data_IF_414652585606
#
_entry.id   IF_414652585606
#
_cell.length_a   1.000
_cell.length_b   1.000
_cell.length_c   1.000
_cell.angle_alpha   90.00
_cell.angle_beta   90.00
_cell.angle_gamma   90.00
#
_symmetry.space_group_name_H-M   'P 1'
#
loop_
_entity.id
_entity.type
_entity.pdbx_description
1 polymer ?
#
# COMPACT_ATOMS: atom_id res chain seq x y z
N UNK A 1 -37.15 28.12 9.34
CA UNK A 1 -37.40 26.56 9.18
C UNK A 1 -37.14 26.16 7.92
N UNK A 2 -37.96 26.37 7.11
CA UNK A 2 -37.59 25.35 5.74
C UNK A 2 -36.36 25.48 5.04
N UNK A 3 -35.48 25.98 5.05
CA UNK A 3 -34.30 25.81 4.81
C UNK A 3 -33.38 25.01 5.62
N UNK A 4 -33.42 25.25 7.03
CA UNK A 4 -32.80 24.45 8.28
C UNK A 4 -33.49 22.56 7.60
N UNK A 5 -34.77 22.88 7.86
CA UNK A 5 -35.67 21.39 7.71
C UNK A 5 -35.06 20.51 6.36
N UNK A 6 -34.97 21.52 4.86
CA UNK A 6 -33.98 21.13 3.70
C UNK A 6 -32.51 20.65 3.95
N UNK A 7 -31.91 21.20 5.15
CA UNK A 7 -30.66 21.42 5.27
C UNK A 7 -30.19 19.58 6.25
N UNK A 8 -30.96 19.46 6.62
CA UNK A 8 -31.60 18.15 8.02
C UNK A 8 -31.87 17.14 7.18
N UNK A 9 -32.73 17.13 6.23
CA UNK A 9 -32.80 16.00 5.38
C UNK A 9 -31.77 15.90 4.08
N UNK A 10 -31.15 16.87 3.85
CA UNK A 10 -30.29 16.57 3.16
C UNK A 10 -28.96 16.03 3.87
N UNK A 11 -28.60 16.26 5.16
CA UNK A 11 -27.52 15.43 5.69
C UNK A 11 -28.20 14.14 6.33
N UNK A 12 -29.82 13.75 6.28
CA UNK A 12 -30.17 12.34 6.48
C UNK A 12 -30.11 11.34 5.58
N UNK A 13 -30.19 12.05 4.02
CA UNK A 13 -29.91 11.42 3.05
C UNK A 13 -28.58 11.19 2.74
N UNK A 14 -27.52 12.13 2.61
CA UNK A 14 -25.71 11.61 3.05
C UNK A 14 -25.66 10.56 3.77
N UNK A 15 -26.25 10.54 4.81
CA UNK A 15 -26.16 9.19 6.07
C UNK A 15 -26.60 8.22 5.39
N UNK A 16 -27.54 7.84 4.64
CA UNK A 16 -27.86 6.89 3.95
C UNK A 16 -27.59 6.39 2.78
N UNK A 17 -26.88 7.21 1.79
CA UNK A 17 -26.15 7.30 0.57
C UNK A 17 -24.60 6.46 1.61
N UNK A 18 -24.24 7.27 2.50
CA UNK A 18 -22.58 6.69 3.11
C UNK A 18 -22.74 5.56 3.40
N UNK A 19 -24.03 5.13 4.07
CA UNK A 19 -24.07 3.51 4.77
C UNK A 19 -24.02 2.99 3.47
N UNK A 20 -25.02 3.23 2.40
CA UNK A 20 -25.15 2.17 1.14
C UNK A 20 -23.54 2.02 0.50
N UNK A 21 -22.82 3.17 0.33
CA UNK A 21 -21.86 3.21 -0.45
C UNK A 21 -20.87 2.35 0.81
N UNK A 22 -20.18 2.38 2.07
CA UNK A 22 -19.24 1.76 2.59
C UNK A 22 -19.60 0.04 3.04
N UNK A 23 -20.78 -0.19 2.91
CA UNK A 23 -21.67 -1.60 2.97
C UNK A 23 -21.05 -2.18 1.51
N UNK A 24 -21.44 -1.84 0.10
CA UNK A 24 -21.01 -1.83 -1.32
C UNK A 24 -19.52 -2.19 -0.85
N UNK A 25 -18.41 -1.14 -0.25
CA UNK A 25 -17.13 -1.86 -0.54
C UNK A 25 -16.84 -2.52 0.30
N UNK A 26 -17.52 -3.17 1.82
CA UNK A 26 -17.40 -3.94 2.25
C UNK A 26 -17.45 -5.79 1.31
N UNK A 27 -18.75 -5.64 0.84
CA UNK A 27 -19.10 -6.87 -0.09
C UNK A 27 -18.23 -7.27 -1.02
N UNK A 28 -17.66 -5.59 -1.67
CA UNK A 28 -17.12 -6.05 -2.57
C UNK A 28 -15.76 -6.17 -2.17
N UNK A 29 -15.04 -5.95 -0.85
CA UNK A 29 -13.61 -6.39 -0.60
C UNK A 29 -13.91 -8.12 -0.16
N UNK A 30 -14.61 -8.43 0.52
CA UNK A 30 -15.15 -9.44 0.99
C UNK A 30 -15.16 -10.70 -0.69
N UNK A 31 -16.12 -10.73 -1.02
CA UNK A 31 -16.50 -11.01 -2.73
C UNK A 31 -14.80 -11.53 -3.04
N UNK A 32 -14.24 -10.19 -3.07
CA UNK A 32 -12.84 -10.21 -4.22
C UNK A 32 -12.10 -10.88 -3.29
N UNK A 33 -11.75 -10.56 -2.43
CA UNK A 33 -10.47 -11.39 -1.59
C UNK A 33 -11.14 -12.63 -1.31
N UNK A 34 -12.43 -13.30 -1.52
CA UNK A 34 -12.66 -15.20 -1.62
C UNK A 34 -12.55 -15.41 -3.07
N UNK A 35 -12.83 -14.58 -4.09
CA UNK A 35 -12.76 -14.77 -5.26
C UNK A 35 -11.12 -14.80 -5.80
N UNK A 36 -10.25 -14.11 -5.88
CA UNK A 36 -9.18 -13.71 -6.24
C UNK A 36 -7.82 -13.81 -5.29
N UNK A 37 -7.63 -13.54 -4.22
CA UNK A 37 -6.91 -13.82 -3.62
C UNK A 37 -6.10 -15.14 -3.11
N UNK A 38 -5.08 -15.20 -2.07
CA UNK A 38 -4.46 -16.21 -1.80
C UNK A 38 -4.49 -17.56 -3.00
N UNK A 39 -4.86 -16.95 -4.57
CA UNK A 39 -4.65 -18.60 -5.13
C UNK A 39 -3.04 -18.25 -5.81
N UNK A 40 -2.71 -19.40 -6.42
CA UNK A 40 -1.47 -20.23 -6.89
C UNK A 40 -1.52 -19.67 -8.17
N UNK A 41 -0.47 -18.84 -8.30
CA UNK A 41 -0.32 -19.03 -9.72
C UNK A 41 -0.09 -19.96 -10.67
N UNK A 42 -1.33 -20.27 -11.40
CA UNK A 42 -0.83 -21.17 -12.72
C UNK A 42 0.03 -20.54 -13.75
N UNK A 43 1.02 -21.15 -14.74
CA UNK A 43 1.35 -20.98 -15.84
C UNK A 43 0.03 -21.27 -16.84
N UNK A 44 -0.25 -19.87 -16.90
CA UNK A 44 -1.05 -19.54 -18.48
C UNK A 44 -0.39 -19.70 -19.81
N UNK A 45 0.96 -19.50 -19.60
CA UNK A 45 2.12 -20.11 -20.49
C UNK A 45 3.20 -20.79 -20.74
N UNK A 46 4.03 -21.53 -21.73
CA UNK A 46 4.99 -21.98 -21.69
C UNK A 46 6.45 -21.00 -21.24
N UNK A 47 6.89 -21.61 -20.79
CA UNK A 47 7.94 -20.54 -20.36
C UNK A 47 9.26 -19.65 -21.29
N UNK A 48 9.07 -20.13 -22.59
CA UNK A 48 9.24 -19.79 -23.47
C UNK A 48 8.74 -18.01 -24.28
N UNK A 49 7.85 -18.33 -24.14
CA UNK A 49 6.88 -16.70 -24.20
C UNK A 49 6.76 -16.20 -22.92
N UNK A 50 7.09 -16.43 -21.58
CA UNK A 50 7.06 -15.53 -20.68
C UNK A 50 7.73 -14.32 -20.62
N UNK A 51 7.37 -12.95 -20.64
CA UNK A 51 8.19 -11.76 -21.06
C UNK A 51 8.97 -11.83 -19.73
N UNK A 52 11.06 -10.70 -20.19
CA UNK A 52 12.00 -11.00 -19.16
C UNK A 52 10.88 -9.96 -18.23
N UNK A 53 11.90 -9.91 -17.18
CA UNK A 53 11.99 -8.70 -15.91
C UNK A 53 13.00 -7.83 -14.96
N UNK A 54 12.66 -6.93 -14.92
CA UNK A 54 14.34 -6.32 -14.77
C UNK A 54 14.01 -6.15 -12.99
N UNK A 55 13.97 -6.47 -12.02
CA UNK A 55 13.76 -6.09 -10.56
C UNK A 55 14.65 -5.54 -10.01
N UNK A 56 14.11 -3.79 -9.78
CA UNK A 56 14.67 -2.76 -8.91
C UNK A 56 14.27 -3.24 -7.46
N UNK A 57 15.51 -3.07 -6.52
CA UNK A 57 15.33 -3.24 -5.47
C UNK A 57 16.07 -2.24 -4.58
N UNK A 58 15.47 -0.79 -3.86
CA UNK A 58 16.23 0.14 -3.16
C UNK A 58 16.55 -0.15 -2.42
N UNK A 59 17.88 -0.43 -1.45
CA UNK A 59 18.06 -0.55 -0.28
C UNK A 59 18.35 0.30 0.58
N UNK A 60 18.26 0.83 2.31
CA UNK A 60 19.23 1.69 2.92
C UNK A 60 18.91 1.05 4.20
N UNK A 61 20.04 0.93 4.73
CA UNK A 61 20.66 0.44 6.03
C UNK A 61 19.83 -1.09 6.17
N UNK A 62 19.97 -1.70 7.57
CA UNK A 62 19.64 -3.04 7.52
C UNK A 62 18.43 -3.06 8.80
N UNK A 63 17.56 -3.98 8.22
CA UNK A 63 16.36 -4.20 8.91
C UNK A 63 16.88 -6.18 9.68
N UNK A 64 16.33 -6.42 10.81
CA UNK A 64 16.77 -8.18 11.05
C UNK A 64 16.31 -8.76 10.19
N UNK A 65 15.07 -8.52 9.25
CA UNK A 65 14.57 -9.63 8.79
C UNK A 65 14.89 -8.91 7.07
N UNK A 66 16.16 -8.33 6.54
CA UNK A 66 16.49 -8.12 5.33
C UNK A 66 17.31 -8.83 4.69
N UNK A 67 18.45 -9.45 4.94
CA UNK A 67 18.78 -10.99 4.18
C UNK A 67 17.52 -12.01 4.05
N UNK A 68 16.76 -12.51 4.65
CA UNK A 68 15.36 -13.32 4.66
C UNK A 68 14.34 -12.54 4.14
N UNK A 69 14.22 -11.33 3.61
CA UNK A 69 13.14 -10.59 2.84
C UNK A 69 13.97 -10.67 0.83
N UNK A 70 15.21 -10.25 1.00
CA UNK A 70 15.68 -10.63 0.00
C UNK A 70 16.20 -11.79 -0.61
N UNK A 71 16.58 -12.52 -0.13
CA UNK A 71 16.58 -14.24 -0.33
C UNK A 71 15.52 -14.41 -0.83
N UNK A 72 14.30 -14.33 -1.09
CA UNK A 72 12.81 -14.59 -1.46
C UNK A 72 13.01 -14.44 -2.91
N UNK A 73 13.80 -13.13 -3.23
CA UNK A 73 13.63 -12.91 -4.72
C UNK A 73 14.32 -13.32 -5.66
N UNK A 74 15.71 -14.13 -4.79
CA UNK A 74 15.97 -15.28 -5.59
C UNK A 74 16.46 -16.61 -5.70
N UNK A 75 14.84 -16.69 -5.29
CA UNK A 75 14.66 -18.17 -5.30
C UNK A 75 13.06 -18.30 -5.88
N UNK A 76 12.84 -17.18 -6.73
CA UNK A 76 11.34 -16.87 -7.57
C UNK A 76 11.92 -17.94 -8.68
N UNK A 77 11.09 -18.86 -8.94
CA UNK A 77 10.98 -19.72 -9.70
C UNK A 77 9.83 -19.28 -11.06
N UNK A 78 11.02 -18.31 -11.65
CA UNK A 78 10.76 -17.80 -12.82
C UNK A 78 11.96 -17.69 -13.94
N UNK A 79 11.80 -17.89 -15.36
CA UNK A 79 12.76 -18.36 -16.03
C UNK A 79 13.64 -17.29 -16.71
N UNK A 80 12.82 -16.40 -16.65
CA UNK A 80 13.94 -14.48 -16.99
C UNK A 80 13.55 -13.70 -16.38
N UNK A 81 14.36 -13.11 -15.52
CA UNK A 81 14.18 -12.20 -14.76
C UNK A 81 16.13 -11.73 -14.14
N UNK A 82 16.30 -10.40 -13.34
CA UNK A 82 17.40 -10.29 -12.85
C UNK A 82 17.17 -9.10 -11.73
N UNK A 83 17.97 -9.12 -10.98
CA UNK A 83 17.82 -8.37 -9.83
C UNK A 83 19.09 -7.15 -9.32
N UNK A 84 18.57 -6.11 -9.30
CA UNK A 84 19.09 -5.05 -9.18
C UNK A 84 18.74 -4.66 -8.08
N UNK A 85 20.39 -4.47 -7.17
CA UNK A 85 19.97 -3.97 -5.69
C UNK A 85 21.12 -3.10 -5.87
N UNK A 86 19.85 -1.23 -5.57
CA UNK A 86 20.20 -0.60 -5.45
C UNK A 86 20.51 -0.12 -3.93
N UNK A 87 22.10 0.77 -3.51
CA UNK A 87 22.45 1.56 -2.65
C UNK A 87 23.26 3.07 -2.64
N UNK A 88 22.28 3.66 -2.58
CA UNK A 88 22.87 5.29 -2.41
C UNK A 88 24.39 5.21 -1.89
N UNK A 89 24.15 5.05 -0.66
CA UNK A 89 25.50 5.33 0.21
C UNK A 89 26.79 4.14 0.47
N UNK A 90 27.95 4.49 0.04
CA UNK A 90 29.12 3.07 -0.22
C UNK A 90 29.19 2.63 1.20
N UNK A 91 28.97 3.22 2.01
CA UNK A 91 29.07 2.79 3.95
C UNK A 91 27.76 2.25 4.42
N UNK A 92 27.09 1.74 3.34
CA UNK A 92 25.44 1.02 4.29
C UNK A 92 26.07 -0.29 4.41
N UNK A 93 25.51 -0.44 5.18
CA UNK A 93 25.51 -2.00 5.84
C UNK A 93 24.64 -3.00 4.89
N UNK A 94 23.54 -2.47 4.40
CA UNK A 94 22.92 -3.39 3.34
C UNK A 94 23.94 -4.34 2.08
N UNK A 95 25.04 -3.18 1.91
CA UNK A 95 26.42 -3.73 0.92
C UNK A 95 26.65 -5.63 1.21
N UNK A 96 26.86 -5.60 2.37
CA UNK A 96 27.23 -6.90 2.89
C UNK A 96 26.03 -7.82 2.82
N UNK A 97 25.17 -7.62 2.93
CA UNK A 97 24.17 -8.48 2.84
C UNK A 97 23.56 -8.96 1.62
N UNK A 98 23.81 -7.95 0.45
CA UNK A 98 24.16 -7.77 -0.99
C UNK A 98 25.24 -9.21 -1.42
N UNK A 99 26.24 -8.56 -0.70
CA UNK A 99 27.73 -9.26 -1.40
C UNK A 99 27.31 -10.75 -0.99
N UNK A 100 26.84 -11.21 0.56
CA UNK A 100 26.64 -12.28 0.55
C UNK A 100 25.41 -13.02 -0.18
N UNK A 101 24.26 -12.40 -0.55
CA UNK A 101 23.33 -13.10 -1.62
C UNK A 101 23.92 -13.24 -2.64
N UNK A 102 24.49 -12.63 -3.29
CA UNK A 102 25.27 -12.62 -4.52
C UNK A 102 26.31 -14.05 -4.90
N UNK A 103 27.36 -14.16 -4.12
CA UNK A 103 27.80 -15.10 -3.80
C UNK A 103 27.14 -16.45 -3.18
N UNK A 104 26.17 -16.15 -2.74
CA UNK A 104 25.22 -17.75 -2.32
C UNK A 104 24.25 -18.45 -3.87
N UNK A 105 24.06 -17.47 -4.11
CA UNK A 105 22.83 -17.32 -6.07
C UNK A 105 23.99 -17.18 -6.65
N UNK A 106 25.25 -17.62 -7.48
CA UNK A 106 25.65 -17.24 -8.55
C UNK A 106 25.05 -17.34 -10.18
N UNK A 107 24.00 -18.24 -10.05
CA UNK A 107 23.69 -18.50 -11.29
C UNK A 107 22.28 -17.50 -11.28
N UNK A 108 21.92 -16.84 -10.48
CA UNK A 108 20.79 -15.82 -10.60
C UNK A 108 21.57 -14.67 -11.40
N UNK A 109 20.95 -14.37 -12.53
CA UNK A 109 21.31 -12.45 -13.37
C UNK A 109 21.06 -11.32 -11.94
N UNK A 110 21.82 -11.03 -11.06
CA UNK A 110 21.91 -9.98 -10.23
C UNK A 110 23.38 -9.33 -10.01
N UNK A 111 22.64 -7.81 -9.57
CA UNK A 111 23.73 -7.01 -9.67
C UNK A 111 23.70 -5.65 -8.75
N UNK A 112 24.68 -5.45 -8.24
CA UNK A 112 25.01 -4.38 -7.20
C UNK A 112 25.67 -2.79 -7.53
N UNK A 113 24.08 -1.90 -7.21
CA UNK A 113 24.87 -0.48 -8.06
C UNK A 113 24.82 0.19 -6.86
N UNK A 114 26.03 0.72 -6.67
CA UNK A 114 26.81 1.87 -5.09
C UNK A 114 26.41 3.10 -5.87
N UNK A 115 26.26 4.12 -5.56
CA UNK A 115 26.32 5.45 -5.40
C UNK A 115 25.59 6.53 -5.91
N UNK A 116 24.18 5.65 -6.17
CA UNK A 116 22.65 6.51 -6.63
C UNK A 116 23.03 7.26 -7.81
N UNK A 117 21.86 8.45 -8.10
CA UNK A 117 22.14 9.39 -8.83
C UNK A 117 20.81 10.25 -8.72
N UNK A 118 21.74 11.61 -8.16
CA UNK A 118 21.15 13.05 -7.45
C UNK A 118 20.23 13.65 -8.97
N UNK A 119 18.84 12.70 -8.98
CA UNK A 119 18.10 13.58 -9.91
C UNK A 119 16.80 14.33 -9.63
N UNK A 120 16.77 13.88 -8.15
CA UNK A 120 15.70 14.61 -7.53
C UNK A 120 15.75 14.59 -6.04
N UNK A 121 15.11 15.52 -5.21
CA UNK A 121 14.74 15.32 -4.19
C UNK A 121 14.03 13.93 -3.64
N UNK A 122 13.92 13.27 -4.18
CA UNK A 122 12.78 11.53 -3.86
C UNK A 122 14.43 10.75 -3.77
N UNK A 123 15.37 10.59 -2.57
CA UNK A 123 16.13 9.71 -2.26
C UNK A 123 15.94 8.04 -2.53
N UNK A 124 14.53 7.73 -2.26
CA UNK A 124 13.78 6.58 -3.30
C UNK A 124 14.41 6.35 -4.87
N UNK A 125 14.09 7.25 -5.76
CA UNK A 125 14.42 7.68 -7.22
C UNK A 125 15.84 7.58 -7.31
N UNK A 126 16.39 8.39 -6.56
CA UNK A 126 17.75 8.64 -6.89
C UNK A 126 18.92 7.41 -6.56
N UNK A 127 18.48 6.28 -5.98
CA UNK A 127 19.10 5.45 -5.47
C UNK A 127 18.44 4.43 -6.77
N UNK A 128 17.13 4.31 -7.16
CA UNK A 128 17.17 3.29 -8.50
C UNK A 128 17.33 3.98 -9.60
N UNK A 129 17.85 4.92 -9.88
CA UNK A 129 18.45 5.80 -11.09
C UNK A 129 19.34 4.88 -12.19
N UNK A 130 20.43 4.33 -11.15
CA UNK A 130 21.57 3.46 -12.07
C UNK A 130 21.29 1.70 -12.27
N UNK A 131 20.07 0.97 -11.53
CA UNK A 131 19.88 0.08 -11.65
C UNK A 131 18.87 0.47 -12.95
N UNK A 132 17.48 1.13 -12.90
CA UNK A 132 16.71 1.36 -14.04
C UNK A 132 17.14 2.00 -15.54
N UNK A 133 18.58 2.53 -15.27
CA UNK A 133 19.56 2.99 -16.56
C UNK A 133 19.90 1.83 -17.52
N UNK A 134 20.04 0.94 -16.89
CA UNK A 134 20.28 -0.88 -17.24
C UNK A 134 19.90 -1.85 -17.09
N UNK A 135 18.13 -1.60 -17.06
CA UNK A 135 17.05 -2.73 -16.67
C UNK A 135 16.92 -2.94 -18.54
N UNK A 136 17.43 -4.52 -18.51
CA UNK A 136 17.67 -4.84 -19.23
C UNK A 136 16.25 -5.59 -20.23
N UNK A 137 15.08 -5.21 -19.44
CA UNK A 137 13.65 -5.75 -19.54
C UNK A 137 12.46 -4.77 -19.78
N UNK A 138 11.68 -4.98 -20.37
CA UNK A 138 10.50 -4.05 -20.90
C UNK A 138 9.73 -4.37 -19.61
N UNK A 139 9.51 -5.26 -18.82
CA UNK A 139 8.89 -5.15 -17.65
C UNK A 139 9.89 -4.77 -16.24
N UNK A 140 9.42 -3.54 -15.47
CA UNK A 140 10.42 -3.13 -14.37
C UNK A 140 9.53 -3.55 -13.28
N UNK A 141 9.84 -4.20 -12.20
CA UNK A 141 9.47 -4.45 -10.69
C UNK A 141 10.26 -3.56 -10.02
N UNK A 142 9.72 -2.61 -9.32
CA UNK A 142 10.37 -1.71 -8.04
C UNK A 142 9.21 -2.42 -6.93
N UNK A 143 10.16 -3.06 -5.85
CA UNK A 143 9.67 -3.47 -4.76
C UNK A 143 10.74 -3.21 -3.21
N UNK A 144 9.66 -2.80 -2.28
CA UNK A 144 10.64 -2.03 -1.19
C UNK A 144 11.46 -3.40 -0.79
N UNK A 145 12.00 -2.88 0.22
CA UNK A 145 13.34 -4.19 1.18
C UNK A 145 12.61 -4.77 2.09
N UNK A 146 11.31 -4.28 2.39
CA UNK A 146 10.63 -5.01 3.87
C UNK A 146 9.65 -6.18 3.13
N UNK A 147 9.62 -6.52 1.88
CA UNK A 147 8.61 -6.87 1.35
C UNK A 147 9.73 -8.70 1.11
N UNK A 148 8.73 -9.52 1.57
CA UNK A 148 8.98 -10.64 1.62
C UNK A 148 7.87 -11.04 0.02
N UNK A 149 8.49 -12.04 -0.66
CA UNK A 149 7.55 -13.11 -1.84
C UNK A 149 7.51 -14.48 -1.41
N UNK A 150 7.04 -15.39 -2.42
CA UNK A 150 6.85 -16.48 -2.42
C UNK A 150 7.39 -17.04 -3.73
N UNK A 151 8.07 -18.20 -4.18
CA UNK A 151 8.51 -18.37 -5.38
C UNK A 151 7.73 -18.04 -6.45
N UNK A 152 6.18 -17.75 -6.57
CA UNK A 152 5.08 -18.32 -7.57
C UNK A 152 4.92 -16.78 -7.59
N UNK A 153 5.21 -15.32 -7.37
CA UNK A 153 4.84 -13.86 -7.12
C UNK A 153 5.10 -13.42 -8.22
N UNK A 154 6.10 -13.53 -8.95
CA UNK A 154 6.79 -12.77 -9.92
C UNK A 154 5.74 -13.28 -11.93
N UNK A 155 5.36 -14.85 -11.68
CA UNK A 155 4.55 -15.54 -12.18
C UNK A 155 3.12 -14.80 -12.13
N UNK A 156 2.68 -14.74 -10.59
CA UNK A 156 1.58 -13.80 -10.56
C UNK A 156 1.40 -12.48 -11.30
N UNK A 157 2.12 -11.96 -10.93
CA UNK A 157 2.09 -10.36 -11.01
C UNK A 157 2.43 -10.27 -12.80
N UNK A 158 2.96 -10.93 -13.47
CA UNK A 158 3.05 -11.56 -14.71
C UNK A 158 2.20 -11.95 -15.50
N UNK A 159 1.24 -12.72 -14.47
CA UNK A 159 -0.47 -12.97 -15.12
C UNK A 159 -0.94 -12.49 -15.50
N UNK A 160 -1.14 -11.01 -14.19
CA UNK A 160 -2.26 -10.28 -14.23
C UNK A 160 -1.89 -8.74 -15.20
N UNK A 161 -0.27 -8.94 -16.07
CA UNK A 161 0.14 -8.10 -16.68
C UNK A 161 -0.56 -7.99 -18.21
N UNK A 162 -1.82 -8.29 -18.41
CA UNK A 162 -2.74 -8.00 -19.65
C UNK A 162 -2.48 -6.75 -20.78
N UNK A 163 -2.08 -6.97 -22.42
CA UNK A 163 -2.03 -5.98 -23.24
C UNK A 163 -2.74 -4.59 -22.92
N UNK A 164 -3.66 -4.49 -21.95
CA UNK A 164 -4.18 -3.33 -21.16
C UNK A 164 -4.13 -2.72 -20.18
N UNK A 165 -3.01 -3.27 -19.65
CA UNK A 165 -2.45 -3.32 -18.08
C UNK A 165 -1.11 -2.60 -18.28
N UNK A 166 -0.74 -1.42 -17.67
CA UNK A 166 0.64 -1.06 -17.45
C UNK A 166 1.13 -0.88 -16.16
N UNK A 167 0.25 -1.31 -15.02
CA UNK A 167 0.94 -1.34 -13.63
C UNK A 167 0.40 -2.68 -13.10
N UNK A 168 0.65 -3.43 -12.47
CA UNK A 168 0.14 -4.70 -11.26
C UNK A 168 1.17 -4.48 -10.46
N UNK A 169 -0.08 -4.30 -9.24
CA UNK A 169 0.24 -3.54 -8.16
C UNK A 169 -0.20 -4.92 -6.72
N UNK A 170 0.75 -5.47 -5.67
CA UNK A 170 0.18 -6.33 -4.39
C UNK A 170 -0.53 -5.30 -3.65
N UNK A 171 -0.89 -6.23 -2.77
CA UNK A 171 -2.35 -5.56 -1.59
C UNK A 171 -1.41 -5.59 -0.50
N UNK A 172 -1.21 -4.53 -0.11
CA UNK A 172 -0.60 -4.55 1.03
C UNK A 172 -0.54 -5.11 2.34
N UNK A 173 -0.03 -5.97 2.58
CA UNK A 173 -0.07 -6.62 4.20
C UNK A 173 0.87 -7.18 5.16
N UNK A 174 0.64 -7.89 5.86
CA UNK A 174 1.78 -7.81 7.59
C UNK A 174 2.24 -9.39 7.05
N UNK A 175 2.96 -9.57 7.10
CA UNK A 175 3.68 -10.87 7.77
C UNK A 175 3.28 -11.32 9.09
N UNK A 176 3.30 -12.76 9.24
CA UNK A 176 2.93 -13.25 10.87
C UNK A 176 3.95 -13.13 11.90
N UNK A 177 3.86 -11.64 12.70
CA UNK A 177 5.28 -11.63 13.75
C UNK A 177 4.40 -11.40 15.26
N UNK A 178 5.65 -11.52 16.18
CA UNK A 178 4.70 -11.75 17.86
C UNK A 178 4.67 -10.06 18.18
N UNK A 179 3.68 -10.40 18.94
CA UNK A 179 3.33 -9.19 19.80
C UNK A 179 2.40 -8.44 19.18
N UNK A 180 1.29 -6.91 20.27
CA UNK A 180 0.65 -6.70 20.10
C UNK A 180 0.76 -5.72 19.31
N UNK A 181 1.61 -5.13 19.27
CA UNK A 181 2.42 -4.16 17.74
C UNK A 181 2.08 -4.76 16.58
N UNK A 182 1.98 -6.00 16.21
CA UNK A 182 2.35 -6.59 15.08
C UNK A 182 0.95 -7.09 15.12
N UNK A 183 -0.21 -7.69 15.91
CA UNK A 183 -1.21 -7.61 16.03
C UNK A 183 -2.11 -5.95 15.55
N UNK A 184 -1.82 -5.22 15.78
CA UNK A 184 -2.18 -3.95 15.63
C UNK A 184 -2.33 -3.37 13.94
N UNK A 185 -0.94 -3.71 13.65
CA UNK A 185 -0.35 -3.36 12.25
C UNK A 185 -1.29 -4.49 11.39
N UNK A 186 -1.76 -5.58 11.27
CA UNK A 186 -1.96 -7.05 10.90
C UNK A 186 -3.89 -6.82 10.76
N UNK A 187 -4.23 -6.26 11.81
CA UNK A 187 -5.57 -5.48 11.73
C UNK A 187 -5.85 -4.78 10.73
N UNK A 188 -5.06 -3.53 10.93
CA UNK A 188 -4.91 -2.49 9.43
C UNK A 188 -4.78 -2.83 8.68
N UNK A 189 -3.78 -3.42 8.35
CA UNK A 189 -3.70 -3.91 6.94
C UNK A 189 -4.51 -5.33 6.79
N UNK A 190 -5.36 -5.64 7.17
CA UNK A 190 -6.54 -6.84 7.10
C UNK A 190 -7.84 -5.97 6.90
N UNK A 191 -8.18 -5.03 7.78
CA UNK A 191 -9.21 -4.73 7.38
C UNK A 191 -9.83 -3.51 6.80
N UNK A 192 -9.62 -2.39 7.22
CA UNK A 192 -9.83 -0.94 7.03
C UNK A 192 -9.42 -0.84 5.21
N UNK A 193 -7.67 -1.49 5.27
CA UNK A 193 -6.61 -0.38 4.17
C UNK A 193 -7.12 -1.65 2.93
N UNK A 194 -7.49 -2.93 3.21
CA UNK A 194 -8.02 -4.02 2.07
C UNK A 194 -9.70 -3.38 1.94
N UNK A 195 -10.06 -3.12 2.42
CA UNK A 195 -11.79 -2.57 2.14
C UNK A 195 -11.61 -1.52 1.17
N UNK A 196 -11.23 -0.40 1.30
CA UNK A 196 -10.69 1.02 0.74
C UNK A 196 -9.86 0.77 -0.69
N UNK A 197 -8.89 -0.41 -0.37
CA UNK A 197 -7.91 -0.40 -1.79
C UNK A 197 -8.42 -1.62 -2.35
N UNK A 198 -9.11 -2.40 -1.91
CA UNK A 198 -9.53 -3.57 -3.23
C UNK A 198 -10.94 -2.71 -3.97
N UNK A 199 -11.73 -2.05 -2.90
CA UNK A 199 -13.28 -1.22 -3.35
C UNK A 199 -12.79 -0.64 -4.96
N UNK A 200 -11.57 0.26 -4.43
CA UNK A 200 -10.79 1.13 -5.33
C UNK A 200 -10.32 0.59 -6.91
N UNK A 201 -9.72 -0.65 -6.50
CA UNK A 201 -9.26 -1.25 -7.82
C UNK A 201 -10.64 -2.10 -8.06
N UNK A 202 -11.52 -2.87 -7.64
CA UNK A 202 -12.57 -2.90 -8.28
C UNK A 202 -13.64 -2.12 -9.27
N UNK A 203 -13.82 -0.21 -8.59
CA UNK A 203 -14.37 0.56 -9.11
C UNK A 203 -13.70 1.56 -10.22
N UNK A 204 -12.41 1.13 -10.32
CA UNK A 204 -11.21 1.57 -11.26
C UNK A 204 -10.80 3.10 -10.54
N UNK A 205 -11.27 2.92 -9.20
CA UNK A 205 -9.99 4.19 -9.03
C UNK A 205 -8.44 4.20 -8.56
N UNK A 206 -7.61 5.00 -9.34
CA UNK A 206 -6.63 4.95 -8.94
C UNK A 206 -6.02 5.12 -7.60
N UNK A 207 -5.58 3.69 -6.90
CA UNK A 207 -5.36 3.60 -5.54
C UNK A 207 -3.86 2.65 -5.84
N UNK A 208 -2.61 3.25 -5.75
CA UNK A 208 -1.20 1.91 -5.68
C UNK A 208 -0.42 2.36 -4.63
N UNK A 209 -0.23 1.19 -3.90
CA UNK A 209 0.99 1.59 -3.01
C UNK A 209 2.46 1.33 -3.41
N UNK A 210 3.29 1.90 -3.50
CA UNK A 210 4.36 1.49 -4.31
C UNK A 210 5.38 0.77 -3.11
N UNK A 211 4.86 -0.39 -2.75
CA UNK A 211 5.50 -1.56 -1.95
C UNK A 211 5.93 -2.72 -2.68
N UNK A 212 5.09 -3.33 -3.91
CA UNK A 212 5.23 -3.96 -4.95
C UNK A 212 4.66 -3.11 -6.24
N UNK A 213 5.31 -3.14 -6.83
CA UNK A 213 4.84 -2.46 -8.18
C UNK A 213 5.71 -3.12 -9.85
N UNK A 214 4.92 -4.04 -10.51
CA UNK A 214 4.98 -4.23 -11.85
C UNK A 214 4.74 -3.45 -12.61
N UNK A 215 5.74 -2.99 -13.90
CA UNK A 215 5.41 -2.00 -14.83
C UNK A 215 5.79 -2.05 -15.95
N UNK A 216 5.10 -1.68 -17.14
CA UNK A 216 5.75 -1.44 -18.20
C UNK A 216 6.86 -0.27 -18.45
N UNK A 217 7.54 -0.52 -19.00
CA UNK A 217 9.01 0.11 -19.03
C UNK A 217 8.89 1.51 -20.05
N UNK A 218 8.56 1.04 -21.18
CA UNK A 218 8.17 1.99 -22.27
C UNK A 218 6.91 2.97 -21.70
N UNK A 219 5.73 2.65 -20.72
CA UNK A 219 5.09 3.41 -20.37
C UNK A 219 5.76 4.31 -19.59
N UNK A 220 6.31 3.50 -18.79
CA UNK A 220 6.76 4.91 -17.78
C UNK A 220 7.87 5.72 -18.23
N UNK A 221 8.53 5.24 -19.59
CA UNK A 221 9.42 6.20 -20.18
C UNK A 221 8.87 7.40 -20.86
N UNK A 222 7.64 6.83 -21.59
CA UNK A 222 6.50 8.06 -22.38
C UNK A 222 5.97 8.89 -21.25
N UNK A 223 6.17 8.56 -19.91
CA UNK A 223 5.77 9.55 -18.98
C UNK A 223 7.12 10.36 -18.47
N UNK A 224 8.22 10.05 -18.96
CA UNK A 224 9.31 10.58 -18.89
C UNK A 224 10.19 10.09 -17.77
N UNK A 225 9.94 8.82 -17.61
CA UNK A 225 11.56 7.89 -16.98
C UNK A 225 10.86 8.21 -15.29
N UNK A 226 12.14 7.43 -14.87
CA UNK A 226 11.91 7.92 -13.17
C UNK A 226 12.08 9.24 -12.65
N UNK A 227 12.94 9.68 -13.99
CA UNK A 227 13.14 11.12 -13.33
C UNK A 227 12.21 12.41 -12.83
N UNK A 228 11.05 11.96 -13.88
CA UNK A 228 10.15 13.09 -13.89
C UNK A 228 9.25 12.81 -12.64
N UNK A 229 9.61 11.84 -11.55
CA UNK A 229 8.84 11.66 -10.63
C UNK A 229 9.83 11.78 -9.23
N UNK A 230 11.29 12.23 -9.56
CA UNK A 230 12.27 12.33 -8.37
C UNK A 230 11.67 13.55 -7.38
N UNK A 231 10.82 14.53 -8.39
CA UNK A 231 10.31 15.92 -7.32
C UNK A 231 8.63 15.42 -6.07
N UNK A 232 8.61 14.09 -6.60
CA UNK A 232 7.41 13.64 -5.52
C UNK A 232 8.05 12.80 -4.03
N UNK A 233 7.78 12.86 -2.90
CA UNK A 233 7.75 12.01 -1.68
C UNK A 233 7.06 10.60 -1.67
N UNK A 234 5.48 10.18 -2.46
CA UNK A 234 4.93 9.54 -2.92
C UNK A 234 4.92 9.52 -4.58
N UNK A 235 6.14 8.52 -5.37
CA UNK A 235 6.74 8.40 -6.27
C UNK A 235 5.71 7.82 -6.59
N UNK A 236 5.28 6.81 -6.25
CA UNK A 236 4.39 5.43 -6.81
C UNK A 236 3.33 5.88 -7.33
N UNK A 237 2.22 7.09 -6.51
CA UNK A 237 0.84 7.57 -7.21
C UNK A 237 1.35 7.70 -7.98
N UNK A 238 2.27 9.01 -7.85
CA UNK A 238 2.29 9.93 -8.93
C UNK A 238 2.61 8.81 -10.55
N UNK A 239 3.46 7.93 -10.48
CA UNK A 239 3.95 7.17 -11.73
C UNK A 239 2.78 6.35 -12.21
N UNK A 240 2.12 5.92 -10.96
CA UNK A 240 0.21 4.92 -11.20
C UNK A 240 -0.70 6.67 -11.90
N UNK A 241 -0.38 7.90 -11.33
CA UNK A 241 -1.12 8.56 -11.97
C UNK A 241 -1.07 8.86 -13.41
N UNK A 242 0.28 9.22 -13.87
CA UNK A 242 0.88 9.19 -15.17
C UNK A 242 0.41 8.11 -15.83
N UNK A 243 0.84 6.80 -15.58
CA UNK A 243 0.41 5.53 -16.13
C UNK A 243 -1.04 5.53 -16.92
N UNK A 244 -1.98 5.73 -15.76
CA UNK A 244 -3.49 5.48 -16.20
C UNK A 244 -4.08 7.19 -16.92
N UNK A 245 -2.91 8.37 -16.86
CA UNK A 245 -3.59 9.15 -17.26
C UNK A 245 -3.33 9.03 -19.18
N UNK A 246 -2.52 8.02 -19.36
CA UNK A 246 -2.17 7.50 -20.52
C UNK A 246 -3.21 6.73 -21.36
N UNK A 247 -4.06 6.08 -20.39
CA UNK A 247 -5.07 5.10 -20.42
C UNK A 247 -4.92 3.52 -20.52
N UNK A 248 -3.59 3.58 -19.62
CA UNK A 248 -3.54 1.88 -19.20
C UNK A 248 -4.29 1.92 -17.65
N UNK A 249 -4.16 0.59 -17.70
CA UNK A 249 -5.42 -0.09 -16.50
C UNK A 249 -4.35 -0.25 -15.80
N UNK A 250 -4.79 -0.65 -13.81
CA UNK A 250 -4.51 -1.62 -13.09
C UNK A 250 -4.99 -2.98 -12.85
N UNK A 251 -4.08 -3.21 -12.51
CA UNK A 251 -4.81 -4.89 -12.11
C UNK A 251 -4.07 -4.91 -10.81
N UNK A 252 -4.32 -5.87 -9.67
CA UNK A 252 -3.83 -6.51 -8.47
C UNK A 252 -3.59 -7.83 -8.71
N UNK A 253 -2.12 -8.22 -7.95
CA UNK A 253 -1.62 -9.41 -7.74
C UNK A 253 -2.97 -10.27 -6.96
N UNK A 254 -2.62 -11.62 -7.21
CA UNK A 254 -3.62 -12.30 -6.36
C UNK A 254 -3.09 -12.62 -4.94
N UNK A 255 -1.55 -12.23 -5.10
CA UNK A 255 -0.47 -12.41 -3.53
C UNK A 255 -0.62 -10.72 -3.28
N UNK A 256 -0.28 -10.86 -2.06
CA UNK A 256 -0.33 -9.17 -0.96
C UNK A 256 1.29 -9.68 -1.14
N UNK A 257 1.83 -8.14 -1.12
CA UNK A 257 2.68 -7.52 -0.94
C UNK A 257 3.23 -7.74 0.63
N UNK A 258 3.64 -9.15 1.53
CA UNK A 258 3.78 -9.41 2.61
C UNK A 258 5.12 -8.46 2.70
N UNK A 259 4.83 -7.41 3.93
CA UNK A 259 5.67 -6.51 4.84
C UNK A 259 6.12 -8.01 6.05
N UNK A 260 7.66 -8.12 6.11
CA UNK A 260 8.07 -8.75 7.13
C UNK A 260 9.26 -7.65 7.56
N UNK A 261 8.71 -6.02 8.43
CA UNK A 261 9.85 -5.80 8.65
C UNK A 261 10.11 -6.56 10.71
N UNK A 262 11.64 -6.66 10.87
CA UNK A 262 11.80 -7.18 11.83
C UNK A 262 12.08 -6.43 13.54
N UNK A 263 11.84 -4.76 13.04
CA UNK A 263 11.51 -3.92 13.63
C UNK A 263 10.27 -3.30 13.63
N UNK A 264 9.41 -3.20 14.77
CA UNK A 264 8.16 -2.86 14.95
C UNK A 264 7.42 -2.19 16.07
N UNK A 265 6.69 -1.05 16.34
CA UNK A 265 6.11 -0.96 17.19
C UNK A 265 4.80 -0.03 17.24
N UNK A 266 4.05 0.12 18.23
CA UNK A 266 2.72 1.30 18.13
C UNK A 266 3.14 2.39 17.46
N UNK A 267 4.15 3.08 18.10
CA UNK A 267 4.36 5.00 17.94
C UNK A 267 5.43 4.46 16.34
N UNK A 268 5.92 3.58 15.58
CA UNK A 268 6.55 3.49 14.45
C UNK A 268 5.06 3.68 13.61
N UNK A 269 4.19 2.35 13.86
CA UNK A 269 2.93 2.01 13.22
C UNK A 269 2.46 3.65 13.09
N UNK A 270 1.74 4.54 14.17
CA UNK A 270 1.35 5.49 14.26
C UNK A 270 2.52 6.71 13.32
N UNK A 271 3.73 6.72 13.49
CA UNK A 271 4.14 7.56 12.69
C UNK A 271 4.03 7.32 11.25
N UNK A 272 4.20 6.02 10.53
CA UNK A 272 4.52 5.80 9.15
C UNK A 272 2.46 6.11 8.95
N UNK A 273 1.42 5.60 9.76
CA UNK A 273 0.23 6.49 9.26
C UNK A 273 -0.02 7.47 8.91
N UNK A 274 0.29 8.40 9.91
CA UNK A 274 0.42 10.04 9.98
C UNK A 274 1.01 10.40 8.71
N UNK A 275 2.14 9.77 8.47
CA UNK A 275 3.01 10.42 7.45
C UNK A 275 2.47 9.97 5.86
N UNK A 276 1.79 9.01 6.22
CA UNK A 276 1.11 8.90 4.91
C UNK A 276 -0.07 9.36 4.61
N UNK A 277 -0.84 9.48 5.60
CA UNK A 277 -2.12 10.92 6.01
C UNK A 277 -1.76 12.09 5.59
N UNK A 278 -0.42 12.58 5.35
CA UNK A 278 -0.24 14.24 5.59
C UNK A 278 0.26 13.87 3.36
N UNK A 279 0.67 12.65 3.51
CA UNK A 279 1.43 12.68 1.44
C UNK A 279 -0.54 12.43 1.27
N UNK A 280 -1.10 11.53 1.39
CA UNK A 280 -2.55 11.93 0.27
C UNK A 280 -3.69 12.57 0.58
N UNK A 281 -3.53 13.55 1.66
CA UNK A 281 -4.14 14.76 1.91
C UNK A 281 -3.58 16.10 1.35
N UNK A 282 -1.84 15.89 0.75
CA UNK A 282 -1.37 16.80 -0.21
C UNK A 282 -1.40 16.40 -1.55
N UNK A 283 -1.96 15.21 -2.01
CA UNK A 283 -1.95 14.62 -3.14
C UNK A 283 -3.19 14.50 -3.17
N UNK A 284 -4.38 14.56 -2.91
CA UNK A 284 -5.94 14.17 -3.26
C UNK A 284 -6.46 14.75 -1.99
N UNK A 285 -6.56 16.54 -2.01
CA UNK A 285 -7.68 16.98 -1.15
C UNK A 285 -8.87 16.51 -0.31
N UNK A 286 -9.44 15.79 -1.38
CA UNK A 286 -11.27 15.45 -0.91
C UNK A 286 -10.64 14.37 -0.01
N UNK A 287 -9.61 13.73 0.36
CA UNK A 287 -9.27 12.98 1.51
C UNK A 287 -9.49 13.55 3.07
N UNK A 288 -8.90 14.39 3.04
CA UNK A 288 -9.70 15.16 4.21
C UNK A 288 -11.11 14.89 5.25
N UNK A 289 -12.18 14.71 4.11
CA UNK A 289 -13.72 14.52 4.22
C UNK A 289 -13.60 13.19 4.52
N UNK A 290 -13.34 12.20 3.43
CA UNK A 290 -13.87 11.15 3.02
C UNK A 290 -13.08 10.09 3.84
N UNK A 291 -11.80 9.88 4.07
CA UNK A 291 -11.41 9.59 4.68
C UNK A 291 -11.79 9.25 6.53
N UNK A 292 -12.25 10.14 7.18
CA UNK A 292 -12.86 9.84 8.63
C UNK A 292 -14.01 9.53 8.80
N UNK A 293 -14.79 9.44 7.84
CA UNK A 293 -16.19 9.44 7.52
C UNK A 293 -16.59 8.18 7.67
N UNK A 294 -15.36 7.61 6.50
CA UNK A 294 -15.22 6.16 6.30
C UNK A 294 -14.97 5.09 7.11
N UNK A 295 -14.64 5.54 8.34
CA UNK A 295 -14.27 4.37 9.55
C UNK A 295 -15.64 4.53 10.32
N UNK A 296 -15.49 3.06 11.23
CA UNK A 296 -16.85 2.82 11.72
C UNK A 296 -17.34 3.55 12.21
N UNK A 297 -16.63 4.14 13.48
CA UNK A 297 -17.22 5.08 14.85
C UNK A 297 -17.69 6.41 14.17
N UNK A 298 -17.50 6.99 13.40
CA UNK A 298 -17.71 8.21 12.62
C UNK A 298 -18.87 8.28 11.67
N UNK A 299 -18.70 7.01 10.69
CA UNK A 299 -19.56 7.00 9.88
C UNK A 299 -20.89 5.87 11.19
N UNK A 300 -20.70 5.22 11.85
CA UNK A 300 -22.05 4.77 12.52
C UNK A 300 -22.59 6.12 13.24
N UNK A 301 -21.78 6.92 13.62
CA UNK A 301 -22.67 8.18 14.24
C UNK A 301 -23.51 9.34 13.17
N UNK A 302 -22.87 9.70 11.97
CA UNK A 302 -23.52 9.56 11.11
C UNK A 302 -25.08 9.22 10.94
N UNK A 303 -24.84 8.27 10.37
CA UNK A 303 -25.80 7.29 10.09
C UNK A 303 -26.70 6.59 10.97
N UNK A 304 -26.45 6.71 12.27
CA UNK A 304 -27.21 6.68 13.21
C UNK A 304 -27.82 7.76 13.32
N UNK A 305 -27.53 8.88 13.28
CA UNK A 305 -27.83 10.23 13.64
C UNK A 305 -28.88 10.39 12.19
N UNK A 306 -28.70 9.91 10.51
CA UNK A 306 -29.63 9.66 9.79
C UNK A 306 -30.79 8.93 10.04
N UNK A 307 -30.59 8.12 11.12
CA UNK A 307 -31.79 6.68 11.30
C UNK A 307 -32.25 7.73 12.37
N UNK A 308 -32.41 8.12 13.45
CA UNK A 308 -32.66 8.95 14.20
C UNK A 308 -33.78 9.71 13.53
N UNK A 309 -33.41 10.58 12.55
CA UNK A 309 -34.14 11.36 12.29
C UNK A 309 -35.37 10.91 11.13
N UNK A 310 -35.05 10.34 10.21
CA UNK A 310 -36.53 9.44 9.56
C UNK A 310 -37.25 8.66 10.06
N UNK A 311 -36.64 7.57 10.74
CA UNK A 311 -36.89 6.14 11.18
C UNK A 311 -37.49 6.50 12.91
N UNK A 312 -36.84 7.62 13.68
CA UNK A 312 -36.78 7.61 15.23
C UNK A 312 -36.42 6.27 15.89
N UNK A 313 -35.31 5.83 15.61
CA UNK A 313 -34.35 5.18 16.08
C UNK A 313 -33.45 5.61 16.97
N UNK A 314 -33.17 4.98 18.08
CA UNK A 314 -32.43 5.39 18.51
C UNK A 314 -31.27 5.14 18.33
N UNK A 315 -29.93 6.44 18.78
CA UNK A 315 -28.96 6.72 17.99
C UNK A 315 -28.07 5.52 18.61
N UNK A 316 -27.93 5.21 19.83
CA UNK A 316 -26.86 4.58 20.69
C UNK A 316 -26.92 3.12 20.17
N UNK A 317 -28.52 2.56 20.10
CA UNK A 317 -28.86 0.92 20.13
C UNK A 317 -28.10 0.41 18.33
N UNK A 318 -28.67 1.91 17.22
CA UNK A 318 -28.39 2.04 16.36
C UNK A 318 -26.66 1.82 16.02
N UNK A 319 -25.99 3.14 17.07
CA UNK A 319 -24.71 2.59 16.72
C UNK A 319 -24.25 1.49 17.20
N UNK A 320 -24.58 0.87 18.06
CA UNK A 320 -23.74 -0.60 18.35
C UNK A 320 -23.81 -1.72 18.00
N UNK A 321 -25.32 -1.69 17.32
CA UNK A 321 -25.72 -2.98 16.24
C UNK A 321 -24.71 -2.67 14.90
N UNK A 322 -24.44 -1.24 14.42
CA UNK A 322 -23.68 -1.05 13.50
C UNK A 322 -22.48 -1.08 13.41
N UNK A 323 -21.75 -0.85 14.40
CA UNK A 323 -20.50 -1.07 15.00
C UNK A 323 -20.03 -2.67 15.29
N UNK A 324 -21.02 -3.20 15.43
CA UNK A 324 -21.04 -4.36 15.75
C UNK A 324 -21.23 -5.67 14.35
N UNK A 325 -21.99 -5.06 13.82
CA UNK A 325 -22.07 -6.08 12.25
C UNK A 325 -20.49 -5.01 11.69
N UNK A 326 -20.03 -3.99 11.75
CA UNK A 326 -18.55 -3.41 11.10
C UNK A 326 -17.84 -4.46 11.48
N UNK A 327 -17.31 -4.84 13.08
CA UNK A 327 -16.55 -5.36 13.74
C UNK A 327 -16.35 -7.15 12.68
N UNK A 328 -17.70 -7.85 12.75
CA UNK A 328 -17.50 -8.67 12.08
C UNK A 328 -17.36 -9.06 10.75
N UNK A 329 -17.53 -8.19 10.20
CA UNK A 329 -16.81 -7.90 8.58
C UNK A 329 -15.91 -7.86 8.40
N UNK A 330 -15.01 -6.94 9.50
CA UNK A 330 -13.92 -6.59 9.61
C UNK A 330 -13.06 -7.97 9.67
N UNK A 331 -13.78 -8.84 10.70
CA UNK A 331 -13.11 -9.98 10.73
C UNK A 331 -13.00 -10.77 10.10
N UNK A 332 -14.28 -11.26 9.16
CA UNK A 332 -14.48 -12.29 8.00
C UNK A 332 -13.25 -11.94 6.94
N UNK A 333 -13.60 -10.02 6.79
CA UNK A 333 -12.17 -9.47 5.68
C UNK A 333 -10.82 -10.00 5.71
N UNK A 334 -10.60 -9.69 6.87
CA UNK A 334 -9.52 -10.12 8.18
C UNK A 334 -8.43 -11.67 7.65
N UNK A 335 -9.72 -12.25 7.71
CA UNK A 335 -9.44 -14.08 7.66
C UNK A 335 -9.53 -14.12 6.40
N UNK A 336 -10.01 -13.66 5.39
CA UNK A 336 -9.97 -13.62 4.02
C UNK A 336 -8.71 -13.51 3.82
N UNK A 337 -7.89 -12.49 3.93
CA UNK A 337 -6.87 -11.54 3.20
C UNK A 337 -6.00 -12.64 4.08
N UNK A 338 -5.13 -13.14 5.32
CA UNK A 338 -4.63 -13.80 5.73
C UNK A 338 -4.51 -14.95 5.01
N UNK A 339 -5.43 -15.61 4.46
CA UNK A 339 -5.76 -16.87 3.75
C UNK A 339 -5.27 -18.45 4.88
N UNK A 340 -5.06 -18.35 6.17
CA UNK A 340 -4.62 -19.28 7.19
C UNK A 340 -5.15 -18.97 8.23
N UNK A 341 -4.81 -19.56 9.23
CA UNK A 341 -4.85 -19.17 10.38
C UNK A 341 -4.15 -18.06 11.21
N UNK A 342 -4.85 -17.22 12.18
CA UNK A 342 -4.53 -15.81 12.36
C UNK A 342 -3.18 -16.31 13.63
N UNK A 343 -2.00 -15.29 13.77
CA UNK A 343 -1.39 -15.54 14.67
C UNK A 343 -1.50 -15.43 16.25
N UNK A 344 -2.98 -14.66 16.45
CA UNK A 344 -3.22 -14.22 17.75
C UNK A 344 -4.67 -14.49 17.80
N UNK A 345 -5.06 -14.10 19.16
CA UNK A 345 -6.26 -14.37 20.18
C UNK A 345 -7.77 -13.38 19.01
N UNK A 346 -8.72 -13.83 19.58
CA UNK A 346 -9.74 -13.33 18.89
C UNK A 346 -9.98 -11.84 20.42
N UNK A 347 -9.69 -11.79 21.41
CA UNK A 347 -9.99 -10.73 22.32
C UNK A 347 -8.12 -9.89 21.76
N UNK A 348 -7.04 -10.21 21.48
CA UNK A 348 -6.06 -9.54 20.75
C UNK A 348 -6.73 -8.72 19.51
N UNK A 349 -7.51 -9.79 18.81
CA UNK A 349 -8.73 -8.90 17.53
C UNK A 349 -9.34 -7.93 18.18
N UNK A 350 -10.28 -8.15 18.92
CA UNK A 350 -11.11 -6.92 19.78
C UNK A 350 -10.33 -5.86 20.44
N UNK A 351 -9.38 -5.69 20.95
CA UNK A 351 -8.56 -4.91 21.31
C UNK A 351 -8.27 -4.14 20.11
N UNK A 352 -7.02 -4.39 19.25
CA UNK A 352 -6.36 -4.00 18.17
C UNK A 352 -7.28 -3.26 17.57
N UNK A 353 -8.91 -4.04 16.74
CA UNK A 353 -9.50 -3.13 16.31
C UNK A 353 -9.98 -2.17 16.75
N UNK A 354 -10.45 -2.24 18.14
CA UNK A 354 -10.91 -0.95 18.75
C UNK A 354 -9.75 -0.08 19.11
N UNK A 355 -8.47 -0.15 18.85
CA UNK A 355 -7.18 0.69 19.08
C UNK A 355 -7.16 1.27 18.04
N UNK A 356 -7.46 0.87 16.88
CA UNK A 356 -7.09 1.04 15.12
C UNK A 356 -8.15 2.17 15.19
N UNK A 357 -9.33 1.42 15.38
CA UNK A 357 -10.75 2.77 14.95
C UNK A 357 -10.72 4.23 15.97
N UNK A 358 -10.18 3.59 17.01
CA UNK A 358 -10.45 4.52 17.67
C UNK A 358 -8.90 5.84 17.53
N UNK A 359 -7.55 5.45 16.69
CA UNK A 359 -6.53 5.96 16.38
C UNK A 359 -6.64 6.95 15.36
N UNK A 360 -7.27 6.38 14.49
CA UNK A 360 -7.82 7.23 13.13
C UNK A 360 -7.88 8.43 13.24
N UNK A 361 -8.99 9.48 14.38
CA UNK A 361 -9.08 10.61 14.44
C UNK A 361 -7.95 11.19 14.71
N UNK A 362 -6.95 10.61 15.70
CA UNK A 362 -6.17 11.14 16.08
C UNK A 362 -4.65 11.10 14.75
N UNK A 363 -4.58 10.51 14.15
CA UNK A 363 -3.63 10.01 12.92
C UNK A 363 -4.01 11.62 11.72
N UNK A 364 -5.53 11.02 11.78
CA UNK A 364 -5.88 12.16 10.89
C UNK A 364 -5.48 14.06 11.06
N UNK A 365 -6.02 14.24 12.65
CA UNK A 365 -5.80 15.52 13.10
C UNK A 365 -4.00 15.55 13.28
N UNK A 366 -3.39 14.82 13.61
CA UNK A 366 -1.84 15.13 13.73
C UNK A 366 -1.33 15.53 12.49
N UNK A 367 -2.23 14.67 11.20
CA UNK A 367 -1.65 15.08 9.86
C UNK A 367 -2.06 16.65 9.42
N UNK A 368 -2.89 16.64 9.58
CA UNK A 368 -3.15 18.27 9.57
C UNK A 368 -3.02 19.46 10.19
N UNK A 369 -2.34 18.90 11.58
CA UNK A 369 -2.12 20.24 12.30
C UNK A 369 -0.16 20.67 11.79
N UNK A 370 1.11 19.23 10.94
CA UNK A 370 1.75 19.80 10.99
C UNK A 370 2.42 19.27 9.39
N UNK A 371 2.51 20.14 8.53
CA UNK A 371 2.37 19.24 7.13
C UNK A 371 4.11 18.83 6.87
N UNK A 372 4.88 19.23 7.80
CA UNK A 372 6.00 18.00 7.69
C UNK A 372 6.40 17.09 7.93
N UNK A 373 7.23 16.39 6.73
CA UNK A 373 7.36 15.05 6.69
C UNK A 373 9.64 14.63 7.33
N UNK A 374 9.37 13.72 8.27
CA UNK A 374 10.76 13.34 8.32
C UNK A 374 10.45 11.33 7.63
N UNK A 375 11.76 11.82 6.67
CA UNK A 375 12.21 10.45 6.24
C UNK A 375 13.23 10.05 5.40
N UNK A 376 13.82 8.98 6.20
CA UNK A 376 15.04 8.55 5.83
C UNK A 376 16.18 9.28 6.15
N UNK A 377 16.62 10.52 5.01
CA UNK A 377 17.57 11.39 4.88
C UNK A 377 16.79 12.87 5.27
N UNK A 378 16.10 12.88 5.44
CA UNK A 378 16.05 14.55 5.77
C UNK A 378 14.34 15.12 5.96
N UNK A 379 14.39 15.92 6.14
CA UNK A 379 12.72 16.70 6.28
C UNK A 379 12.47 17.65 5.10
N UNK A 380 11.03 17.26 4.85
CA UNK A 380 10.23 17.70 3.55
C UNK A 380 8.89 18.01 3.91
N UNK A 381 8.73 19.46 3.37
CA UNK A 381 7.57 20.08 3.44
C UNK A 381 6.78 19.83 2.08
N UNK A 382 5.44 19.13 2.27
CA UNK A 382 4.54 19.28 1.13
C UNK A 382 3.83 20.63 0.70
N UNK A 383 3.62 20.93 -0.49
CA UNK A 383 2.69 21.66 -1.24
C UNK A 383 1.80 20.84 -1.87
N UNK A 384 0.64 21.88 -1.71
CA UNK A 384 -0.53 21.07 -2.69
C UNK A 384 -0.08 20.63 -4.13
N UNK A 385 -0.58 19.41 -4.63
CA UNK A 385 -0.18 18.40 -5.69
C UNK A 385 0.95 17.90 -5.50
N UNK A 386 1.46 17.55 -4.23
CA UNK A 386 2.14 16.61 -3.58
C UNK A 386 3.92 16.22 -3.97
N UNK A 387 4.08 17.55 -4.67
CA UNK A 387 5.67 17.72 -4.74
C UNK A 387 5.84 18.24 -3.47
N UNK A 388 7.09 18.32 -3.21
CA UNK A 388 7.91 18.31 -1.81
C UNK A 388 9.20 19.25 -2.08
N UNK A 389 9.37 20.13 -1.12
CA UNK A 389 10.64 20.73 -0.77
C UNK A 389 11.67 20.23 0.70
N UNK A 390 12.71 20.17 0.21
CA UNK A 390 13.90 19.65 1.62
C UNK A 390 13.79 21.11 2.22
N UNK A 391 13.94 21.06 3.65
CA UNK A 391 13.38 21.75 5.03
C UNK A 391 15.25 21.68 5.40
N UNK A 392 16.19 22.45 5.10
CA UNK A 392 17.28 22.59 5.31
C UNK A 392 17.42 22.97 7.12
N UNK A 393 17.79 22.25 7.93
CA UNK A 393 17.74 22.61 9.09
C UNK A 393 19.26 23.51 9.43
N UNK A 394 18.55 24.99 9.60
CA UNK A 394 19.48 26.09 9.20
C UNK A 394 19.85 26.35 10.93
#
# INVERSE_FOLDING_TARGET
MALLDLALEGMAVFGFVLFVVLWLMHFMAIIYTRLHLNKKATDKQPYSKLPGVSLLKPLKGVDPNLINNLETFFELDYPKYEVLLCVQDHDDPAIDVCKKLLGKYPNVDARLFIGGKKVGINPKINNLMPGYEVAKYDLIWICDSGIRVIPDTLTDMVNQMTEKVGLVHGLPYVADRQGFAATLEQVYFGTSHPRSYISANVTGFKCVTGMSCLMRKDVLDQAGGLIAFAQYIAEDYFMAKAIADRGWRFAMSTQVAMQNSGSYSISQFQSRMIRWTKLRINMLPATIICEPISECFVASLIIGWAAHHVFRWDIMVFFMCHCLAWFIFDYIQLRGVQGGTLCFSKLDYAVAWFIRESMTIYIFLSALWDPTISWRTGRYRLRCGGTAEEILDV
#
